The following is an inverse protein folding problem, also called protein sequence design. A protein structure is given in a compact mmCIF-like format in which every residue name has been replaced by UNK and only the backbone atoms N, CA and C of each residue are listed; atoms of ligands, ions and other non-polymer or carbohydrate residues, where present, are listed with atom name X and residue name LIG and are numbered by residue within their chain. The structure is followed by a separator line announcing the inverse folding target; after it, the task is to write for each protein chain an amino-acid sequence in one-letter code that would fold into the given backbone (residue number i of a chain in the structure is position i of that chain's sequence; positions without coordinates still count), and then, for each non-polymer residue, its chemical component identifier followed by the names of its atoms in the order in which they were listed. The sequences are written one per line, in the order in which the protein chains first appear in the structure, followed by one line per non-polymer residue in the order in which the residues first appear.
data_IF_399167242070
#
_entry.id   IF_399167242070
#
_cell.length_a   1.000
_cell.length_b   1.000
_cell.length_c   1.000
_cell.angle_alpha   90.00
_cell.angle_beta   90.00
_cell.angle_gamma   90.00
#
_symmetry.space_group_name_H-M   'P 1'
#
loop_
_entity.id
_entity.type
_entity.pdbx_description
1 polymer ?
#
# COMPACT_ATOMS: atom_id res chain seq x y z
N UNK A 1 -0.53 16.29 -6.25
CA UNK A 1 -0.81 14.91 -7.27
C UNK A 1 0.78 13.91 -6.35
N UNK A 2 0.15 12.29 -6.81
CA UNK A 2 1.36 11.56 -6.72
C UNK A 2 3.04 12.26 -7.14
N UNK A 3 3.66 12.87 -6.90
CA UNK A 3 5.02 12.64 -7.22
C UNK A 3 5.86 12.48 -6.43
N UNK A 4 7.35 11.90 -7.28
CA UNK A 4 8.60 11.22 -6.82
C UNK A 4 8.97 12.14 -6.12
N UNK A 5 8.90 13.13 -5.45
CA UNK A 5 9.37 13.68 -4.59
C UNK A 5 8.35 13.82 -3.53
N UNK A 6 6.90 13.99 -3.52
CA UNK A 6 6.04 13.25 -1.97
C UNK A 6 6.46 11.74 -1.79
N UNK A 7 7.16 10.85 -2.84
CA UNK A 7 7.19 9.71 -2.32
C UNK A 7 8.78 9.69 -1.53
N UNK A 8 9.98 10.67 -1.86
CA UNK A 8 11.17 11.00 -1.66
C UNK A 8 10.88 11.25 0.16
N UNK A 9 9.96 12.47 -0.07
CA UNK A 9 9.71 12.77 1.95
C UNK A 9 8.74 11.78 2.56
N UNK A 10 8.14 10.95 2.32
CA UNK A 10 7.65 10.05 3.23
C UNK A 10 8.72 9.28 3.55
N UNK A 11 9.77 8.66 2.62
CA UNK A 11 10.71 8.02 2.68
C UNK A 11 11.67 8.62 4.23
N UNK A 12 12.36 9.57 3.86
CA UNK A 12 12.72 10.53 4.34
C UNK A 12 12.08 10.61 5.66
N UNK A 13 11.07 10.84 5.94
CA UNK A 13 10.26 10.93 7.13
C UNK A 13 10.07 9.91 8.39
N UNK A 14 9.96 8.69 7.32
CA UNK A 14 10.46 7.05 8.28
C UNK A 14 12.03 7.12 8.35
N UNK A 15 12.63 7.03 7.95
CA UNK A 15 14.44 7.20 8.63
C UNK A 15 14.83 7.93 9.30
N UNK A 16 14.25 9.33 9.02
CA UNK A 16 14.17 10.14 10.25
C UNK A 16 13.87 10.32 11.76
N UNK A 17 12.58 9.76 11.09
CA UNK A 17 11.81 8.91 12.86
C UNK A 17 11.95 7.86 13.47
N UNK A 18 12.50 6.76 12.78
CA UNK A 18 12.45 5.66 13.42
C UNK A 18 14.40 5.06 12.82
N UNK A 19 14.83 5.72 11.92
CA UNK A 19 16.27 5.85 11.95
C UNK A 19 16.30 4.86 10.07
N UNK A 20 17.30 4.92 9.56
CA UNK A 20 17.93 4.42 8.70
C UNK A 20 17.53 3.40 8.53
N UNK A 21 17.53 2.44 9.22
CA UNK A 21 17.03 0.90 9.26
C UNK A 21 16.03 0.81 8.60
N UNK A 22 15.35 1.27 9.06
CA UNK A 22 13.52 1.57 8.54
C UNK A 22 13.12 2.30 7.39
N UNK A 23 14.23 2.43 6.51
CA UNK A 23 13.87 3.29 5.35
C UNK A 23 12.98 2.76 4.02
N UNK A 24 11.87 2.68 3.76
CA UNK A 24 11.46 1.98 2.56
C UNK A 24 12.00 2.34 1.75
N UNK A 25 12.28 0.78 1.12
CA UNK A 25 12.72 0.63 -0.47
C UNK A 25 11.89 1.39 -1.54
N UNK A 26 11.10 1.63 -1.10
CA UNK A 26 10.15 1.99 -2.09
C UNK A 26 8.56 2.63 -1.79
N UNK A 27 8.19 3.78 -1.88
CA UNK A 27 6.89 4.16 -1.59
C UNK A 27 6.36 4.14 -2.59
N UNK A 28 5.31 4.16 -2.71
CA UNK A 28 3.77 3.80 -4.32
C UNK A 28 2.96 4.64 -3.78
N UNK A 29 2.42 5.80 -4.42
CA UNK A 29 1.31 6.34 -3.97
C UNK A 29 0.08 5.98 -4.61
N UNK A 30 -0.86 5.25 -3.86
CA UNK A 30 -2.19 4.96 -4.79
C UNK A 30 -3.40 5.94 -4.14
N UNK A 31 -4.29 5.76 -5.22
CA UNK A 31 -5.68 6.76 -4.92
C UNK A 31 -6.80 6.33 -3.65
N UNK A 32 -6.07 5.24 -3.55
CA UNK A 32 -7.23 4.01 -2.65
C UNK A 32 -6.29 2.97 -1.87
N UNK A 33 -6.66 2.92 -0.79
CA UNK A 33 -6.23 1.45 -0.10
C UNK A 33 -7.16 0.65 -0.31
N UNK A 34 -7.32 -1.05 -0.16
CA UNK A 34 -8.29 -2.22 -0.15
C UNK A 34 -8.71 -2.44 0.85
N UNK A 35 -10.19 -1.70 1.43
CA UNK A 35 -10.94 -2.25 2.42
C UNK A 35 -12.10 -2.72 3.22
N UNK A 36 -12.59 -3.30 3.99
CA UNK A 36 -13.30 -4.07 3.94
C UNK A 36 -14.96 -3.38 4.03
N UNK A 37 -15.66 -3.36 4.32
CA UNK A 37 -17.11 -2.83 4.72
C UNK A 37 -17.32 -2.37 5.52
N UNK A 38 -16.22 -2.42 6.94
CA UNK A 38 -16.62 -2.14 8.01
C UNK A 38 -14.75 -1.03 7.98
N UNK A 39 -14.48 -0.19 7.04
CA UNK A 39 -13.10 0.54 6.50
C UNK A 39 -12.31 -0.05 7.08
N UNK A 40 -12.19 -1.00 7.60
CA UNK A 40 -10.38 -1.82 7.69
C UNK A 40 -10.13 -2.11 6.65
N UNK A 41 -8.36 -1.65 6.46
CA UNK A 41 -7.46 -1.77 5.71
C UNK A 41 -7.23 -3.38 6.13
N UNK A 42 -7.27 -4.21 4.61
CA UNK A 42 -6.99 -5.43 4.24
C UNK A 42 -5.22 -5.70 4.00
N UNK A 43 -4.87 -5.34 4.81
CA UNK A 43 -2.94 -5.76 4.64
C UNK A 43 -2.71 -6.79 4.31
N UNK A 44 -3.10 -7.74 4.55
CA UNK A 44 -3.06 -9.05 4.08
C UNK A 44 -3.21 -8.99 2.77
N UNK A 45 -4.08 -8.64 2.06
CA UNK A 45 -4.34 -8.67 0.28
C UNK A 45 -3.41 -7.38 -0.38
N UNK A 46 -3.36 -6.63 0.49
CA UNK A 46 -2.03 -5.32 -0.31
C UNK A 46 -0.16 -6.13 -0.11
N UNK A 47 -0.50 -6.90 1.07
CA UNK A 47 0.84 -8.14 0.88
C UNK A 47 1.01 -9.07 0.22
N UNK A 48 -0.20 -9.96 -0.74
CA UNK A 48 -0.23 -10.48 -1.09
C UNK A 48 0.10 -10.12 -2.98
N UNK A 49 -0.70 -8.94 -3.19
CA UNK A 49 -0.11 -8.61 -4.58
C UNK A 49 1.15 -7.93 -4.03
N UNK A 50 1.73 -7.02 -3.24
CA UNK A 50 2.87 -6.37 -3.75
C UNK A 50 4.22 -7.76 -3.82
N UNK A 51 3.54 -8.84 -3.58
CA UNK A 51 4.61 -10.42 -3.49
C UNK A 51 4.31 -11.45 -4.99
N UNK A 52 3.33 -10.43 -5.52
CA UNK A 52 2.65 -11.46 -6.68
C UNK A 52 1.95 -13.30 -6.26
N UNK A 53 1.59 -12.85 -4.76
CA UNK A 53 0.46 -13.96 -4.48
C UNK A 53 -0.71 -14.06 -4.88
N UNK A 54 -1.55 -15.20 -4.57
CA UNK A 54 -2.98 -15.06 -4.54
C UNK A 54 -3.66 -14.06 -3.06
N UNK A 55 -4.58 -13.39 -3.31
CA UNK A 55 -5.05 -12.53 -2.44
C UNK A 55 -6.26 -13.35 -1.48
N UNK A 56 -6.88 -14.69 -1.88
CA UNK A 56 -7.03 -15.44 -0.60
C UNK A 56 -8.77 -14.70 -1.01
N UNK A 57 -9.12 -14.88 0.35
CA UNK A 57 -10.65 -14.18 0.19
C UNK A 57 -11.27 -12.90 0.28
N UNK A 58 -11.59 -12.48 -0.84
CA UNK A 58 -12.26 -11.21 -0.70
C UNK A 58 -13.57 -10.31 -0.94
N UNK A 59 -14.56 -11.37 -0.18
CA UNK A 59 -15.71 -11.55 -0.18
C UNK A 59 -16.13 -10.08 0.83
N UNK A 60 -15.21 -9.45 1.60
CA UNK A 60 -15.66 -8.39 2.55
C UNK A 60 -15.00 -7.84 2.21
N UNK A 61 -14.48 -7.20 0.74
CA UNK A 61 -14.37 -6.16 0.41
C UNK A 61 -15.39 -5.22 -0.35
N UNK A 62 -14.93 -3.87 -0.04
CA UNK A 62 -16.26 -2.67 -0.77
C UNK A 62 -15.67 -1.97 -1.76
N UNK A 63 -14.05 -2.05 -1.53
CA UNK A 63 -13.50 -1.02 -3.01
C UNK A 63 -12.62 -1.86 -4.19
N UNK A 64 -13.59 -2.69 -4.71
CA UNK A 64 -12.55 -3.82 -5.68
C UNK A 64 -11.28 -2.95 -6.35
N UNK A 65 -11.69 -1.30 -7.07
CA UNK A 65 -10.88 -0.92 -7.72
C UNK A 65 -9.65 -0.22 -7.13
N UNK A 66 -9.78 -0.47 -5.97
CA UNK A 66 -8.13 -0.21 -5.09
C UNK A 66 -7.16 -1.56 -5.32
N UNK A 67 -7.87 -2.92 -5.72
CA UNK A 67 -6.46 -3.85 -6.07
C UNK A 67 -6.13 -3.36 -7.50
N UNK A 68 -6.61 -2.36 -8.56
CA UNK A 68 -6.28 -2.58 -9.97
C UNK A 68 -4.76 -1.71 -9.62
N UNK A 69 -4.50 -0.73 -8.54
CA UNK A 69 -4.04 0.34 -8.10
C UNK A 69 -2.59 -0.36 -7.45
N UNK A 70 -2.65 -1.43 -6.84
CA UNK A 70 -1.75 -2.70 -6.36
C UNK A 70 -1.44 -3.14 -7.12
N UNK A 71 -2.21 -4.20 -8.03
CA UNK A 71 -1.97 -5.21 -8.86
C UNK A 71 -0.43 -4.99 -9.91
N UNK A 72 -0.28 -3.71 -10.26
CA UNK A 72 0.90 -2.80 -10.50
C UNK A 72 2.14 -2.87 -10.03
N UNK A 73 2.31 -3.27 -8.99
CA UNK A 73 3.51 -3.35 -8.04
C UNK A 73 4.67 -4.08 -8.52
#
# INVERSE_FOLDING_TARGET
EPTDELAARVSGAVADTLGKAFRPKTVRLVPDLPRTRSAKIMRRVIRALALGDEPGDLSSLENPSALESIERL
#
